data_IF_482914142536
#
_entry.id   IF_482914142536
#
_cell.length_a   1.000
_cell.length_b   1.000
_cell.length_c   1.000
_cell.angle_alpha   90.00
_cell.angle_beta   90.00
_cell.angle_gamma   90.00
#
_symmetry.space_group_name_H-M   'P 1'
#
loop_
_entity.id
_entity.type
_entity.pdbx_description
1 polymer ?
#
# COMPACT_ATOMS: atom_id res chain seq x y z
N UNK A 1 -4.24 30.33 -41.87
CA UNK A 1 -4.41 30.20 -43.49
C UNK A 1 -3.11 29.26 -43.73
N UNK A 2 -3.71 27.69 -43.95
CA UNK A 2 -3.07 26.42 -43.48
C UNK A 2 -2.03 26.78 -45.39
N UNK A 3 -1.27 25.56 -44.95
CA UNK A 3 -0.60 25.17 -45.96
C UNK A 3 -0.64 23.66 -46.27
N UNK A 4 -0.91 23.04 -47.13
CA UNK A 4 -0.76 21.25 -47.47
C UNK A 4 0.75 21.03 -48.54
N UNK A 5 1.37 20.43 -48.57
CA UNK A 5 1.93 19.47 -49.43
C UNK A 5 1.49 17.94 -49.30
N UNK A 6 1.07 17.70 -50.31
CA UNK A 6 0.70 16.60 -51.36
C UNK A 6 2.39 15.62 -51.16
N UNK A 7 1.85 14.19 -51.24
CA UNK A 7 2.37 13.49 -51.76
C UNK A 7 1.83 12.24 -52.05
N UNK A 8 1.57 12.18 -53.44
CA UNK A 8 0.63 11.15 -54.10
C UNK A 8 1.47 10.27 -54.76
N UNK A 9 2.11 9.50 -55.57
CA UNK A 9 1.30 7.92 -55.48
C UNK A 9 2.29 6.53 -55.52
N UNK A 10 2.14 5.50 -55.07
CA UNK A 10 2.22 4.44 -56.31
C UNK A 10 1.81 3.13 -55.69
N UNK A 11 0.89 2.07 -56.44
CA UNK A 11 -0.04 1.29 -56.08
C UNK A 11 0.36 -0.09 -56.82
N UNK A 12 1.17 -1.17 -56.16
CA UNK A 12 0.98 -2.59 -56.96
C UNK A 12 0.35 -3.03 -55.98
N UNK A 13 -0.78 -4.30 -56.78
CA UNK A 13 -1.08 -5.54 -56.27
C UNK A 13 -0.91 -6.41 -56.81
N UNK A 14 -0.52 -7.73 -56.40
CA UNK A 14 -1.28 -9.00 -57.07
C UNK A 14 -0.80 -10.08 -55.07
N UNK A 15 -1.16 -11.07 -55.43
CA UNK A 15 -2.50 -11.49 -54.45
C UNK A 15 -2.11 -13.11 -53.68
N UNK A 16 -2.12 -13.32 -52.53
CA UNK A 16 -2.88 -14.36 -52.05
C UNK A 16 -2.08 -15.05 -51.22
N UNK A 17 -1.68 -15.69 -50.06
CA UNK A 17 -2.60 -16.43 -49.45
C UNK A 17 -2.40 -16.82 -47.87
N UNK A 18 -3.12 -17.54 -46.88
CA UNK A 18 -3.66 -18.40 -45.84
C UNK A 18 -3.02 -17.99 -44.51
N UNK A 19 -3.56 -17.31 -43.76
CA UNK A 19 -4.10 -18.13 -42.54
C UNK A 19 -2.98 -17.91 -41.43
N UNK A 20 -3.47 -17.89 -39.85
CA UNK A 20 -2.79 -17.57 -39.00
C UNK A 20 -1.34 -18.28 -38.32
N UNK A 21 -0.33 -18.44 -38.14
CA UNK A 21 0.51 -18.85 -36.82
C UNK A 21 0.40 -18.52 -35.84
N UNK A 22 -0.68 -19.17 -34.77
CA UNK A 22 -0.44 -18.38 -33.65
C UNK A 22 0.34 -19.31 -32.98
N UNK A 23 1.15 -18.68 -32.45
CA UNK A 23 2.01 -19.32 -31.76
C UNK A 23 2.37 -18.92 -30.21
N UNK A 24 1.31 -20.07 -29.42
CA UNK A 24 1.51 -20.70 -27.97
C UNK A 24 1.81 -18.92 -27.10
N UNK A 25 0.27 -18.87 -26.47
CA UNK A 25 -0.35 -18.46 -24.77
C UNK A 25 -0.35 -19.73 -24.41
N UNK A 26 0.51 -19.60 -23.54
CA UNK A 26 0.62 -20.52 -22.17
C UNK A 26 -0.64 -21.02 -21.71
N UNK A 27 -1.53 -22.23 -21.97
CA UNK A 27 -2.56 -21.93 -21.06
C UNK A 27 -2.45 -22.32 -19.48
N UNK A 28 -2.54 -20.95 -18.80
CA UNK A 28 -2.89 -20.98 -17.30
C UNK A 28 -4.00 -20.54 -17.19
N UNK A 29 -4.99 -22.17 -16.65
CA UNK A 29 -6.27 -21.77 -16.08
C UNK A 29 -6.55 -20.87 -14.93
N UNK A 30 -8.09 -19.85 -15.33
CA UNK A 30 -7.61 -18.84 -14.32
C UNK A 30 -7.65 -19.76 -13.01
N UNK A 31 -6.69 -19.24 -12.12
CA UNK A 31 -7.21 -19.80 -10.80
C UNK A 31 -8.14 -19.44 -9.82
N UNK A 32 -9.04 -20.28 -9.87
CA UNK A 32 -10.29 -20.06 -8.71
C UNK A 32 -10.01 -19.32 -7.29
N UNK A 33 -10.07 -18.28 -7.58
CA UNK A 33 -9.57 -17.59 -5.90
C UNK A 33 -11.57 -17.97 -4.84
N UNK A 34 -11.27 -17.96 -3.58
CA UNK A 34 -12.60 -18.57 -2.91
C UNK A 34 -13.28 -17.07 -2.71
N UNK A 35 -14.53 -17.26 -1.90
CA UNK A 35 -15.44 -16.02 -2.29
C UNK A 35 -14.80 -15.19 -1.37
N UNK A 36 -15.26 -13.73 -1.59
CA UNK A 36 -14.61 -12.66 -0.10
C UNK A 36 -12.78 -12.57 -0.76
N UNK A 37 -12.18 -12.99 -1.58
CA UNK A 37 -11.22 -12.57 -2.42
C UNK A 37 -11.13 -11.34 -3.10
N UNK A 38 -10.53 -10.57 -3.04
CA UNK A 38 -10.23 -9.30 -3.75
C UNK A 38 -8.98 -9.15 -4.61
N UNK A 39 -9.02 -8.74 -6.16
CA UNK A 39 -8.07 -8.59 -6.86
C UNK A 39 -7.30 -7.52 -6.73
N UNK A 40 -6.16 -7.24 -6.71
CA UNK A 40 -6.08 -6.13 -6.85
C UNK A 40 -5.29 -5.75 -8.50
N UNK A 41 -4.87 -4.42 -9.04
CA UNK A 41 -4.71 -3.95 -10.11
C UNK A 41 -3.48 -4.95 -10.65
N UNK A 42 -2.93 -5.21 -9.95
CA UNK A 42 -2.13 -6.41 -10.68
C UNK A 42 -2.61 -7.40 -10.81
N UNK A 43 -3.72 -7.69 -10.07
CA UNK A 43 -4.26 -8.87 -10.76
C UNK A 43 -3.93 -10.30 -9.74
N UNK A 44 -3.30 -9.60 -8.51
CA UNK A 44 -3.12 -10.84 -7.58
C UNK A 44 -3.61 -10.26 -6.28
N UNK A 45 -4.21 -11.22 -4.98
CA UNK A 45 -4.78 -11.03 -3.92
C UNK A 45 -4.86 -9.77 -3.42
N UNK A 46 -5.40 -9.01 -3.38
CA UNK A 46 -5.28 -8.12 -2.36
C UNK A 46 -5.62 -7.62 -1.02
N UNK A 47 -4.52 -7.50 0.05
CA UNK A 47 -4.52 -8.31 1.54
C UNK A 47 -5.37 -6.91 2.06
N UNK A 48 -5.59 -5.78 1.57
CA UNK A 48 -6.58 -4.28 2.43
C UNK A 48 -7.46 -4.45 1.65
N UNK A 49 -7.90 -5.13 0.70
CA UNK A 49 -9.43 -5.14 -0.08
C UNK A 49 -10.39 -6.74 -0.08
N UNK A 50 -9.25 -7.39 0.99
CA UNK A 50 -9.73 -8.31 1.73
C UNK A 50 -9.99 -8.88 2.95
N UNK A 51 -11.23 -8.99 3.83
CA UNK A 51 -11.01 -9.47 5.23
C UNK A 51 -10.38 -10.20 5.55
N UNK A 52 -9.67 -10.49 7.08
CA UNK A 52 -8.88 -11.22 7.77
C UNK A 52 -9.51 -12.54 7.50
N UNK A 53 -10.81 -12.88 7.73
CA UNK A 53 -11.60 -14.33 7.44
C UNK A 53 -11.18 -14.58 6.07
N UNK A 54 -11.44 -14.04 5.45
CA UNK A 54 -11.42 -14.60 3.77
C UNK A 54 -9.87 -14.55 3.46
N UNK A 55 -8.85 -13.47 3.96
CA UNK A 55 -7.42 -14.03 3.84
C UNK A 55 -7.08 -15.10 4.13
N UNK A 56 -7.29 -15.29 5.86
CA UNK A 56 -6.66 -16.60 6.29
C UNK A 56 -7.32 -17.94 6.06
N UNK A 57 -8.33 -17.88 5.09
CA UNK A 57 -9.24 -18.94 4.32
C UNK A 57 -8.40 -19.31 3.28
N UNK A 58 -7.94 -18.16 2.38
CA UNK A 58 -7.43 -18.62 1.03
C UNK A 58 -5.59 -18.90 1.29
N UNK A 59 -4.91 -18.86 2.78
CA UNK A 59 -3.40 -19.08 3.06
C UNK A 59 -3.80 -20.22 3.22
N UNK A 60 -5.22 -20.97 4.56
CA UNK A 60 -5.10 -22.78 4.36
C UNK A 60 -5.26 -23.24 3.54
N UNK A 61 -5.55 -22.58 2.23
CA UNK A 61 -5.98 -23.67 1.14
C UNK A 61 -4.34 -24.44 0.40
N UNK A 62 -3.63 -22.47 0.48
CA UNK A 62 -2.58 -23.12 -0.07
C UNK A 62 -1.19 -23.38 0.84
N UNK A 63 -2.03 -24.18 1.69
CA UNK A 63 -0.84 -24.70 2.77
C UNK A 63 -1.53 -25.98 3.25
N UNK A 64 -1.61 -26.99 2.54
CA UNK A 64 -1.98 -28.46 2.98
C UNK A 64 -1.01 -29.02 3.47
N UNK A 65 -0.18 -28.54 4.74
CA UNK A 65 0.27 -29.81 5.73
C UNK A 65 0.52 -28.69 7.04
N UNK A 66 0.31 -29.19 8.12
CA UNK A 66 0.81 -29.35 9.28
C UNK A 66 1.18 -27.71 10.32
N UNK A 67 0.27 -27.56 11.08
CA UNK A 67 0.80 -27.24 12.32
C UNK A 67 -0.08 -26.55 13.28
N UNK A 68 -0.55 -27.65 14.77
CA UNK A 68 -1.34 -26.88 15.63
C UNK A 68 -1.01 -25.25 16.30
N UNK A 69 -2.21 -24.72 16.32
CA UNK A 69 -2.22 -23.29 16.60
C UNK A 69 -2.79 -23.36 17.85
N UNK A 70 -1.70 -23.08 19.32
CA UNK A 70 -1.83 -22.61 20.45
C UNK A 70 -2.22 -21.50 20.53
N UNK A 71 -3.62 -21.54 21.01
CA UNK A 71 -4.52 -19.97 21.47
C UNK A 71 -4.54 -19.41 22.66
N UNK A 72 -3.70 -18.66 22.73
CA UNK A 72 -3.19 -17.40 24.06
C UNK A 72 -4.45 -16.45 23.39
N UNK A 73 -4.93 -16.65 24.67
CA UNK A 73 -6.41 -15.26 24.42
C UNK A 73 -5.53 -14.15 26.35
N UNK A 74 -4.37 -13.41 25.68
CA UNK A 74 -4.15 -12.18 26.69
C UNK A 74 -5.60 -10.97 26.20
N UNK A 75 -6.38 -11.28 27.17
CA UNK A 75 -7.39 -9.61 27.14
C UNK A 75 -6.59 -8.36 27.43
N UNK A 76 -6.18 -8.02 26.31
CA UNK A 76 -5.40 -6.56 26.36
C UNK A 76 -6.61 -5.77 27.14
N UNK A 77 -6.41 -5.21 28.29
CA UNK A 77 -6.98 -3.68 28.60
C UNK A 77 -7.11 -2.95 27.97
N UNK A 78 -8.09 -2.08 27.59
CA UNK A 78 -8.33 -1.53 26.27
C UNK A 78 -7.91 0.20 27.11
N UNK A 79 -6.95 1.14 26.32
CA UNK A 79 -6.45 1.75 26.72
C UNK A 79 -6.78 3.37 26.22
N UNK A 80 -7.90 2.87 26.27
CA UNK A 80 -8.63 4.00 25.47
C UNK A 80 -9.94 4.49 25.49
N UNK A 81 -10.83 5.58 25.06
CA UNK A 81 -12.06 6.15 25.30
C UNK A 81 -13.11 4.47 24.18
N UNK A 82 -14.05 4.66 25.23
CA UNK A 82 -15.17 3.90 24.60
C UNK A 82 -15.04 3.73 23.21
N UNK A 83 -15.39 2.78 22.07
CA UNK A 83 -15.37 3.09 20.57
C UNK A 83 -16.54 3.60 19.97
N UNK A 84 -17.63 4.13 21.11
CA UNK A 84 -18.57 4.97 21.02
C UNK A 84 -18.37 6.71 20.93
N UNK A 85 -16.90 6.69 21.59
CA UNK A 85 -16.62 8.29 22.03
C UNK A 85 -15.77 9.12 21.00
N UNK A 86 -15.75 10.36 20.99
CA UNK A 86 -14.61 10.69 20.03
C UNK A 86 -13.02 10.07 20.36
N UNK A 87 -12.06 10.37 19.35
CA UNK A 87 -10.91 10.05 20.07
C UNK A 87 -10.22 10.96 20.44
N UNK A 88 -9.29 10.19 21.52
CA UNK A 88 -8.55 10.73 22.36
C UNK A 88 -7.23 10.95 20.93
N UNK A 89 -5.95 11.78 21.76
CA UNK A 89 -4.39 11.78 21.10
C UNK A 89 -4.03 10.92 20.62
N UNK A 90 -4.30 9.88 21.51
CA UNK A 90 -3.76 8.59 21.17
C UNK A 90 -4.38 7.74 19.98
N UNK A 91 -5.71 7.64 19.90
CA UNK A 91 -6.44 6.89 19.48
C UNK A 91 -6.82 7.46 18.21
N UNK A 92 -6.49 8.49 18.03
CA UNK A 92 -6.13 9.62 16.57
C UNK A 92 -5.23 9.06 15.99
N UNK A 93 -3.88 9.39 16.88
CA UNK A 93 -2.73 9.26 16.19
C UNK A 93 -2.19 7.72 15.86
N UNK A 94 -2.77 6.26 16.21
CA UNK A 94 -2.69 4.98 15.90
C UNK A 94 -3.62 5.13 14.74
N UNK A 95 -4.85 5.47 14.77
CA UNK A 95 -5.44 5.31 13.72
C UNK A 95 -4.83 5.68 12.21
N UNK A 96 -4.65 7.86 12.71
CA UNK A 96 -3.91 8.03 11.65
C UNK A 96 -2.76 7.16 11.00
N UNK A 97 -1.66 6.81 11.73
CA UNK A 97 -0.59 6.22 11.27
C UNK A 97 -1.07 4.85 10.42
N UNK A 98 -1.77 4.19 11.36
CA UNK A 98 -2.57 3.24 10.18
C UNK A 98 -2.57 3.90 8.76
N UNK A 99 -3.54 4.73 8.96
CA UNK A 99 -3.78 4.67 7.41
C UNK A 99 -2.91 5.52 6.75
N UNK A 100 -1.53 6.42 7.07
CA UNK A 100 -0.53 6.76 6.58
C UNK A 100 0.31 5.85 6.19
N UNK A 101 0.94 4.84 7.06
CA UNK A 101 1.56 3.50 6.49
C UNK A 101 0.64 2.87 5.20
N UNK A 102 -0.35 2.42 5.39
CA UNK A 102 -1.01 2.07 4.27
C UNK A 102 -1.33 2.18 3.20
N UNK A 103 -1.42 3.76 3.03
CA UNK A 103 -0.79 4.85 1.84
C UNK A 103 0.29 4.05 1.25
N UNK A 104 1.37 4.66 2.27
CA UNK A 104 2.80 4.17 1.63
C UNK A 104 2.92 2.76 1.27
N UNK A 105 2.34 1.64 1.71
CA UNK A 105 2.63 0.50 1.57
C UNK A 105 2.01 0.17 0.16
N UNK A 106 0.63 0.87 0.36
CA UNK A 106 0.00 1.05 -1.50
C UNK A 106 0.92 1.51 -2.65
N UNK A 107 1.67 2.71 -2.45
CA UNK A 107 2.45 3.46 -3.36
C UNK A 107 2.97 2.96 -4.04
N UNK A 108 3.01 2.84 -5.30
CA UNK A 108 3.89 2.36 -6.88
C UNK A 108 5.03 2.02 -6.30
N UNK A 109 6.00 1.47 -6.79
CA UNK A 109 7.48 0.98 -6.74
C UNK A 109 7.92 1.98 -8.04
N UNK A 110 7.06 2.25 -8.73
CA UNK A 110 7.32 3.42 -9.58
C UNK A 110 6.38 4.33 -10.03
N UNK A 111 6.41 5.34 -9.61
CA UNK A 111 5.14 6.13 -9.69
C UNK A 111 5.46 7.24 -10.88
N UNK A 112 4.08 7.43 -10.99
CA UNK A 112 3.74 8.90 -12.40
C UNK A 112 4.37 10.29 -11.68
N UNK A 113 4.81 11.14 -12.54
CA UNK A 113 4.64 12.10 -11.84
C UNK A 113 3.26 12.99 -11.31
N UNK A 114 2.54 12.80 -11.40
CA UNK A 114 1.03 12.64 -11.12
C UNK A 114 1.12 12.40 -9.49
N UNK A 115 1.07 11.09 -9.61
CA UNK A 115 1.30 10.40 -8.12
C UNK A 115 2.30 11.07 -7.30
N UNK A 116 3.80 11.07 -7.78
CA UNK A 116 4.53 11.69 -6.71
C UNK A 116 3.87 13.00 -6.46
N UNK A 117 3.23 14.19 -6.76
CA UNK A 117 2.61 15.14 -6.80
C UNK A 117 1.66 15.06 -5.90
N UNK A 118 0.56 14.11 -6.13
CA UNK A 118 -0.35 13.57 -5.42
C UNK A 118 -0.29 13.55 -3.98
N UNK A 119 0.64 12.78 -3.97
CA UNK A 119 1.26 12.40 -2.21
C UNK A 119 1.91 13.17 -1.68
N UNK A 120 2.80 14.28 -2.58
CA UNK A 120 3.35 15.20 -1.98
C UNK A 120 2.02 16.39 -1.24
N UNK A 121 0.77 16.61 -2.47
CA UNK A 121 -0.12 17.56 -2.14
C UNK A 121 -0.61 17.18 -0.77
N UNK A 122 -0.85 15.69 -0.52
CA UNK A 122 -1.67 14.93 0.70
C UNK A 122 -0.77 15.20 1.71
N UNK A 123 0.44 14.67 1.81
CA UNK A 123 1.03 14.92 3.31
C UNK A 123 1.43 16.23 3.44
N UNK A 124 1.35 17.37 2.58
CA UNK A 124 1.04 18.81 2.90
C UNK A 124 -0.13 19.21 3.66
N UNK A 125 -0.94 18.90 2.74
CA UNK A 125 -2.56 19.20 3.27
C UNK A 125 -2.61 18.44 4.61
N UNK A 126 -2.21 17.32 5.21
CA UNK A 126 -2.56 16.16 6.14
C UNK A 126 -1.70 17.22 7.12
N UNK A 127 -0.49 17.71 6.88
CA UNK A 127 0.41 18.31 8.05
C UNK A 127 -0.18 19.98 8.69
N UNK A 128 -1.59 20.05 7.74
CA UNK A 128 -2.12 21.68 8.08
C UNK A 128 -3.28 21.15 8.87
N UNK A 129 -4.25 20.15 7.87
CA UNK A 129 -5.43 19.57 8.57
C UNK A 129 -6.10 18.57 10.00
N UNK A 130 -4.57 17.93 10.36
CA UNK A 130 -4.10 17.62 11.38
C UNK A 130 -4.85 17.56 12.91
N UNK A 131 -5.60 17.22 13.34
CA UNK A 131 -6.42 18.04 14.59
C UNK A 131 -5.68 18.59 15.84
N UNK A 132 -4.78 17.88 16.50
CA UNK A 132 -4.22 18.29 17.16
C UNK A 132 -2.95 18.89 16.43
N UNK A 133 -3.10 19.92 17.06
CA UNK A 133 -2.60 21.65 16.55
C UNK A 133 -1.23 21.40 17.10
N UNK A 134 -0.31 21.30 18.14
CA UNK A 134 0.97 20.41 18.95
C UNK A 134 1.76 19.90 17.57
N UNK A 135 0.79 18.22 17.48
CA UNK A 135 1.20 17.54 16.88
C UNK A 135 1.50 17.54 15.34
N UNK A 136 0.75 18.75 14.66
CA UNK A 136 0.65 18.93 12.92
C UNK A 136 1.78 20.24 12.94
N UNK A 137 1.92 21.06 13.91
CA UNK A 137 3.07 22.31 14.35
C UNK A 137 4.51 21.47 14.28
N UNK A 138 4.22 20.47 15.13
CA UNK A 138 5.92 19.46 15.14
C UNK A 138 6.10 18.72 13.86
N UNK A 139 5.23 18.00 13.48
CA UNK A 139 5.14 17.12 11.77
C UNK A 139 5.66 18.37 10.48
N UNK A 140 4.78 19.55 10.80
CA UNK A 140 5.85 20.74 9.76
C UNK A 140 7.12 20.99 10.21
N UNK A 141 7.26 20.92 11.44
CA UNK A 141 8.92 21.32 11.71
C UNK A 141 9.45 20.16 11.04
N UNK A 142 8.79 18.74 11.06
CA UNK A 142 9.50 17.53 10.97
C UNK A 142 9.88 17.50 9.39
N UNK A 143 8.67 17.94 8.50
CA UNK A 143 8.93 17.86 7.07
C UNK A 143 9.72 19.52 6.68
N UNK A 144 9.75 20.04 7.40
CA UNK A 144 11.28 21.30 7.17
C UNK A 144 12.51 21.03 6.85
N UNK A 145 12.67 19.83 7.96
CA UNK A 145 14.10 19.80 7.84
C UNK A 145 14.20 18.52 7.31
N UNK A 146 13.25 17.47 6.81
CA UNK A 146 13.41 16.49 6.83
C UNK A 146 12.32 16.19 5.33
N UNK A 147 12.82 16.34 3.81
CA UNK A 147 10.96 16.25 2.66
C UNK A 147 11.31 15.16 2.50
N UNK A 148 9.83 14.84 2.27
CA UNK A 148 9.19 13.72 1.64
C UNK A 148 9.83 13.03 0.71
N UNK A 149 10.06 12.04 0.40
CA UNK A 149 10.94 11.06 -0.55
C UNK A 149 9.96 10.20 -0.84
N UNK A 150 9.60 10.82 -1.97
CA UNK A 150 8.30 10.23 -3.00
C UNK A 150 8.92 9.04 -4.67
N UNK A 151 9.98 9.28 -4.36
CA UNK A 151 10.40 8.05 -5.77
C UNK A 151 9.80 7.15 -5.82
N UNK A 152 9.61 6.38 -4.95
CA UNK A 152 9.35 4.79 -4.73
C UNK A 152 8.52 4.66 -3.32
N UNK A 153 7.76 3.37 -3.76
CA UNK A 153 7.13 2.94 -2.52
C UNK A 153 8.13 2.84 -0.76
N UNK A 154 9.24 1.82 -1.24
CA UNK A 154 10.76 1.99 -0.35
C UNK A 154 10.62 3.37 0.06
N UNK A 155 11.44 4.00 -0.78
CA UNK A 155 11.72 5.70 -0.28
C UNK A 155 10.80 5.85 1.13
N UNK A 156 9.36 6.63 0.45
CA UNK A 156 8.50 6.98 0.77
C UNK A 156 8.15 6.33 2.25
N UNK A 157 7.47 5.06 2.33
CA UNK A 157 7.77 4.44 3.67
C UNK A 157 8.62 4.74 4.49
N UNK A 158 9.96 4.18 3.88
CA UNK A 158 11.28 4.13 4.90
C UNK A 158 11.11 5.68 5.79
N UNK A 159 10.75 6.70 4.79
CA UNK A 159 10.84 8.58 5.16
C UNK A 159 9.56 8.35 6.07
N UNK A 160 8.59 7.72 5.51
CA UNK A 160 7.15 7.56 6.91
C UNK A 160 7.73 6.93 8.11
N UNK A 161 8.22 6.14 7.86
CA UNK A 161 9.25 5.43 9.09
C UNK A 161 9.66 6.36 10.20
N UNK A 162 10.34 6.89 9.89
CA UNK A 162 11.62 7.84 10.13
C UNK A 162 10.91 8.73 11.07
N UNK A 163 9.94 9.35 9.93
CA UNK A 163 8.88 10.18 10.70
C UNK A 163 8.03 10.00 12.03
N UNK A 164 7.82 8.59 12.40
CA UNK A 164 7.25 8.48 12.99
C UNK A 164 7.94 7.83 14.63
N UNK A 165 9.20 7.50 13.93
CA UNK A 165 10.10 7.45 14.92
C UNK A 165 10.60 8.63 15.48
N UNK A 166 10.48 9.72 15.12
CA UNK A 166 10.93 11.02 15.29
C UNK A 166 10.01 11.52 16.73
N UNK A 167 8.71 11.27 16.04
CA UNK A 167 7.42 11.24 17.50
C UNK A 167 7.64 10.39 18.55
N UNK A 168 8.55 8.63 18.17
CA UNK A 168 8.48 7.64 19.33
C UNK A 168 9.55 8.31 20.09
N UNK A 169 10.47 9.19 19.82
CA UNK A 169 11.78 9.31 20.35
C UNK A 169 11.30 10.78 21.14
N UNK A 170 10.37 11.37 20.62
CA UNK A 170 10.02 12.73 21.09
C UNK A 170 8.94 12.49 22.69
N UNK A 171 8.45 11.31 22.71
CA UNK A 171 7.62 10.43 23.46
C UNK A 171 7.79 9.57 24.18
N UNK A 172 9.33 9.38 24.35
CA UNK A 172 10.25 8.33 25.06
C UNK A 172 9.45 7.05 24.50
N UNK A 173 9.33 6.56 23.51
CA UNK A 173 8.81 5.16 22.96
C UNK A 173 9.71 4.92 22.27
N UNK A 174 10.07 3.11 22.51
CA UNK A 174 11.19 2.58 21.78
C UNK A 174 10.76 2.69 20.13
N UNK A 175 11.68 2.73 19.37
CA UNK A 175 11.89 2.86 17.43
C UNK A 175 11.74 1.90 17.33
N UNK A 176 10.87 2.05 16.34
CA UNK A 176 10.97 1.01 15.43
C UNK A 176 11.66 0.47 14.29
N UNK A 177 11.79 -0.55 13.95
CA UNK A 177 13.09 -0.93 13.04
C UNK A 177 12.54 -1.07 11.47
N UNK A 178 12.74 -0.04 11.05
CA UNK A 178 12.30 0.45 9.12
C UNK A 178 12.38 -0.41 8.32
N UNK A 179 13.74 -1.50 8.68
CA UNK A 179 13.93 -2.25 7.66
C UNK A 179 12.28 -3.47 7.92
N UNK A 180 11.57 -3.03 8.73
CA UNK A 180 10.13 -4.31 9.23
C UNK A 180 9.18 -3.39 8.71
N UNK A 181 9.30 -2.48 7.89
CA UNK A 181 7.99 -1.78 7.34
C UNK A 181 6.99 -2.51 6.56
N UNK A 182 7.60 -3.60 5.43
CA UNK A 182 6.96 -3.97 4.92
C UNK A 182 6.09 -5.18 5.51
N UNK A 183 6.55 -6.01 6.29
CA UNK A 183 5.74 -6.97 7.31
C UNK A 183 4.60 -6.40 8.11
N UNK A 184 5.10 -5.59 8.75
CA UNK A 184 4.55 -4.75 9.68
C UNK A 184 3.04 -4.07 8.63
N UNK A 185 3.28 -3.39 7.89
CA UNK A 185 1.98 -2.86 6.58
C UNK A 185 1.57 -3.65 5.67
N UNK A 186 2.29 -4.28 5.25
CA UNK A 186 2.01 -4.78 3.60
C UNK A 186 1.70 -6.29 3.84
N UNK A 187 2.82 -7.21 3.83
CA UNK A 187 3.02 -8.55 3.46
C UNK A 187 2.05 -9.48 5.02
N UNK A 188 2.41 -8.99 6.25
CA UNK A 188 2.44 -9.34 7.30
C UNK A 188 4.19 -10.19 7.67
N UNK A 189 3.97 -10.67 8.86
CA UNK A 189 5.23 -11.63 9.24
C UNK A 189 5.25 -12.62 8.64
N UNK A 190 6.68 -12.76 8.59
CA UNK A 190 7.08 -13.85 7.86
C UNK A 190 6.96 -15.45 8.78
N UNK A 191 6.99 -14.98 10.13
CA UNK A 191 6.34 -16.25 11.09
C UNK A 191 4.88 -16.52 10.91
N UNK A 192 3.91 -16.15 9.85
CA UNK A 192 2.80 -16.16 9.46
C UNK A 192 2.06 -16.32 10.67
N UNK A 193 2.15 -15.40 11.48
CA UNK A 193 1.14 -15.18 13.15
C UNK A 193 -0.01 -13.90 11.94
N UNK A 194 0.15 -13.59 10.95
CA UNK A 194 -0.93 -13.12 9.94
C UNK A 194 -1.52 -13.58 8.76
N UNK A 195 -1.58 -14.83 8.82
CA UNK A 195 -2.16 -15.95 7.57
C UNK A 195 -3.04 -17.25 8.54
#
# INVERSE_FOLDING_TARGET
MAEEASFRDAVASVPGLSGPSESAAADQQPKKFPKGVVLGKDGKPCRSCTSFASWAAQTKKDVATGSRAVSTTATAVASGPPADCPPDVETLGRSTWTLLHSIAAQYPETPSQTQKSDLLGFVGLFSKLYPCWVCAEDFQGYMARQKPQVNSRDEFSQWLCRAHNDVNRKLGKPEFDCSKWDERWRTGWKDGRCD
#
